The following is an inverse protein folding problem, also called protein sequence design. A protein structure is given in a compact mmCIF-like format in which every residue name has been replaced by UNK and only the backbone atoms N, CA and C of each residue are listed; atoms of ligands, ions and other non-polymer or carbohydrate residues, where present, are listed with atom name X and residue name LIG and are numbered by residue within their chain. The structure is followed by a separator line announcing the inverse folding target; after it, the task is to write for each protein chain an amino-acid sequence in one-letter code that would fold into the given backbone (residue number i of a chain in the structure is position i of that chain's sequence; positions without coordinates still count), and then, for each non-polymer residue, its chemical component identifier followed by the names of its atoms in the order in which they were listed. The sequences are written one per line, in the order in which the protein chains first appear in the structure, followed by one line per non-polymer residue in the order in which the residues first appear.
data_IF_066398515270
#
_entry.id   IF_066398515270
#
_cell.length_a   1.000
_cell.length_b   1.000
_cell.length_c   1.000
_cell.angle_alpha   90.00
_cell.angle_beta   90.00
_cell.angle_gamma   90.00
#
_symmetry.space_group_name_H-M   'P 1'
#
loop_
_entity.id
_entity.type
_entity.pdbx_description
1 polymer ?
#
# COMPACT_ATOMS: atom_id res chain seq x y z
N UNK A 1 -20.12 -3.73 -4.98
CA UNK A 1 -20.72 -1.75 -4.25
C UNK A 1 -22.21 -2.29 -4.27
N UNK A 2 -23.05 -1.69 -2.96
CA UNK A 2 -24.13 -1.25 -3.15
C UNK A 2 -24.30 0.41 -4.03
N UNK A 3 -25.20 0.09 -5.03
CA UNK A 3 -25.70 1.23 -5.79
C UNK A 3 -25.81 2.49 -5.75
N UNK A 4 -25.65 2.79 -4.05
CA UNK A 4 -25.52 3.96 -3.39
C UNK A 4 -24.33 4.59 -3.63
N UNK A 5 -23.19 3.82 -3.32
CA UNK A 5 -21.72 4.13 -3.26
C UNK A 5 -21.13 4.69 -4.35
N UNK A 6 -21.99 3.86 -5.90
CA UNK A 6 -21.45 3.98 -7.11
C UNK A 6 -21.83 5.29 -7.66
N UNK A 7 -23.18 5.37 -7.04
CA UNK A 7 -24.10 6.99 -7.45
C UNK A 7 -23.42 8.11 -6.85
N UNK A 8 -22.70 8.03 -5.95
CA UNK A 8 -21.59 9.18 -4.98
C UNK A 8 -20.42 9.29 -5.51
N UNK A 9 -20.04 8.33 -5.96
CA UNK A 9 -18.65 8.19 -6.27
C UNK A 9 -18.40 8.54 -8.04
N UNK A 10 -19.87 8.95 -8.97
CA UNK A 10 -20.02 9.14 -10.17
C UNK A 10 -20.31 10.52 -9.97
N UNK A 11 -20.78 10.90 -8.96
CA UNK A 11 -21.61 12.55 -8.78
C UNK A 11 -20.21 13.18 -8.25
N UNK A 12 -19.30 12.23 -7.24
CA UNK A 12 -17.70 13.52 -6.50
C UNK A 12 -16.79 13.44 -8.12
N UNK A 13 -16.91 12.72 -8.93
CA UNK A 13 -15.77 12.83 -10.14
C UNK A 13 -16.01 14.64 -10.86
N UNK A 14 -17.43 14.66 -11.20
CA UNK A 14 -17.16 16.23 -11.27
C UNK A 14 -16.72 17.10 -10.61
N UNK A 15 -17.28 17.33 -9.28
CA UNK A 15 -17.05 17.78 -8.13
C UNK A 15 -15.15 17.97 -8.01
N UNK A 16 -14.63 16.75 -7.48
CA UNK A 16 -13.34 16.97 -7.71
C UNK A 16 -12.49 16.83 -8.74
N UNK A 17 -12.42 16.64 -9.88
CA UNK A 17 -11.90 17.21 -10.91
C UNK A 17 -12.10 18.80 -11.04
N UNK A 18 -13.33 18.94 -10.99
CA UNK A 18 -13.41 20.81 -10.91
C UNK A 18 -12.43 21.36 -9.55
N UNK A 19 -12.88 20.88 -8.70
CA UNK A 19 -11.89 21.34 -7.63
C UNK A 19 -9.91 20.54 -7.68
N UNK A 20 -9.83 20.02 -8.47
CA UNK A 20 -8.46 19.23 -8.45
C UNK A 20 -7.75 20.33 -9.65
N UNK A 21 -8.96 20.65 -10.68
CA UNK A 21 -7.79 21.59 -11.57
C UNK A 21 -8.25 23.15 -11.71
N UNK A 22 -9.20 23.47 -10.77
CA UNK A 22 -9.13 24.77 -10.67
C UNK A 22 -8.98 25.16 -9.20
N UNK A 23 -9.08 24.61 -8.49
CA UNK A 23 -8.61 24.77 -6.91
C UNK A 23 -7.34 24.82 -6.66
N UNK A 24 -6.60 23.32 -7.08
CA UNK A 24 -4.96 23.33 -6.74
C UNK A 24 -4.29 24.28 -7.83
N UNK A 25 -3.95 24.51 -9.12
CA UNK A 25 -3.75 25.82 -9.60
C UNK A 25 -3.62 27.45 -8.79
N UNK A 26 -4.78 27.22 -8.42
CA UNK A 26 -4.93 28.20 -7.86
C UNK A 26 -4.51 28.89 -5.92
N UNK A 27 -4.43 27.43 -5.73
CA UNK A 27 -4.11 27.76 -4.74
C UNK A 27 -2.70 27.44 -3.80
N UNK A 28 -1.81 26.45 -4.99
CA UNK A 28 -0.57 26.54 -4.88
C UNK A 28 0.20 27.49 -5.28
N UNK A 29 -0.23 28.23 -5.74
CA UNK A 29 0.90 29.89 -6.04
C UNK A 29 -0.12 31.20 -4.72
N UNK A 30 -1.16 30.78 -3.98
CA UNK A 30 -1.50 31.73 -2.50
C UNK A 30 -0.15 30.79 -1.49
N UNK A 31 -0.34 29.24 -1.61
CA UNK A 31 0.85 28.59 -0.54
C UNK A 31 2.04 29.38 -0.84
N UNK A 32 2.62 29.13 -1.99
CA UNK A 32 3.61 29.51 -2.54
C UNK A 32 3.64 30.66 -1.86
N UNK A 33 3.31 31.78 -2.15
CA UNK A 33 3.76 33.00 -1.78
C UNK A 33 3.80 33.47 -0.22
N UNK A 34 2.45 32.50 0.44
CA UNK A 34 3.02 32.19 2.01
C UNK A 34 3.96 31.50 2.80
N UNK A 35 4.57 30.45 1.86
CA UNK A 35 5.56 29.99 2.22
C UNK A 35 7.14 31.23 2.46
N UNK A 36 7.30 31.91 1.02
CA UNK A 36 7.84 33.04 1.06
C UNK A 36 7.80 34.04 1.83
N UNK A 37 6.52 34.03 1.92
CA UNK A 37 6.55 35.56 2.94
C UNK A 37 6.82 34.86 4.63
N UNK A 38 6.81 33.94 4.93
CA UNK A 38 7.02 33.35 6.23
C UNK A 38 8.81 33.09 6.18
N UNK A 39 9.28 33.26 4.78
CA UNK A 39 10.75 32.33 4.93
C UNK A 39 11.47 33.77 4.81
N UNK A 40 10.76 35.01 4.22
CA UNK A 40 11.25 36.67 4.33
C UNK A 40 11.73 36.97 5.89
N UNK A 41 10.19 36.90 6.32
CA UNK A 41 9.86 37.19 7.48
C UNK A 41 10.64 36.62 8.54
N UNK A 42 11.06 35.32 8.78
CA UNK A 42 12.03 34.47 9.49
C UNK A 42 13.68 35.03 9.20
N UNK A 43 14.19 35.17 7.87
CA UNK A 43 15.26 36.18 7.26
C UNK A 43 15.40 37.44 8.16
N UNK A 44 14.14 38.18 8.06
CA UNK A 44 14.21 39.84 8.66
C UNK A 44 14.81 39.68 10.32
N UNK A 45 14.15 38.48 10.52
CA UNK A 45 13.74 37.98 12.04
C UNK A 45 15.28 37.97 12.68
N UNK A 46 16.18 37.02 12.26
CA UNK A 46 17.27 36.08 12.10
C UNK A 46 18.46 37.52 11.96
N UNK A 47 17.97 38.27 10.91
CA UNK A 47 19.02 39.76 10.68
C UNK A 47 19.15 40.03 11.97
N UNK A 48 17.51 40.70 12.19
CA UNK A 48 17.40 41.55 13.53
C UNK A 48 18.26 40.86 15.09
N UNK A 49 18.01 39.29 15.57
CA UNK A 49 18.86 38.86 16.25
C UNK A 49 19.98 39.43 15.93
N UNK A 50 21.01 39.19 14.96
CA UNK A 50 22.38 39.41 14.25
C UNK A 50 22.54 40.34 15.11
N UNK A 51 22.19 42.45 14.58
CA UNK A 51 21.89 42.92 14.89
C UNK A 51 22.42 43.06 16.18
N UNK A 52 21.67 42.75 17.08
CA UNK A 52 21.22 42.91 18.46
C UNK A 52 22.27 42.33 19.65
N UNK A 53 22.58 40.95 19.21
CA UNK A 53 23.90 40.53 19.23
C UNK A 53 25.38 41.02 18.86
N UNK A 54 25.41 42.32 17.99
CA UNK A 54 26.49 42.73 17.51
C UNK A 54 26.69 43.59 18.61
N UNK A 55 25.36 44.59 18.68
CA UNK A 55 25.20 45.84 19.82
C UNK A 55 25.72 45.34 20.80
N UNK A 56 24.89 44.02 21.56
CA UNK A 56 25.36 43.57 22.73
C UNK A 56 26.70 43.25 22.80
N UNK A 57 27.24 42.50 22.01
CA UNK A 57 29.29 42.31 21.97
C UNK A 57 29.86 43.96 21.87
N UNK A 58 29.77 45.07 21.26
CA UNK A 58 30.35 46.32 21.36
C UNK A 58 30.17 46.82 22.48
N UNK A 59 28.93 46.42 23.24
CA UNK A 59 29.27 47.14 24.76
C UNK A 59 29.91 46.30 25.39
N UNK A 60 30.60 44.93 25.14
CA UNK A 60 31.44 44.27 26.44
C UNK A 60 33.08 44.27 25.68
N UNK A 61 33.25 44.62 24.45
CA UNK A 61 34.38 44.38 23.42
C UNK A 61 34.17 45.09 22.13
N UNK A 62 35.35 45.83 22.54
CA UNK A 62 35.88 46.88 21.20
C UNK A 62 35.74 46.59 19.57
N UNK A 63 36.12 45.27 19.79
CA UNK A 63 36.26 44.48 18.45
C UNK A 63 35.07 43.63 18.29
N UNK A 64 34.55 43.46 17.59
CA UNK A 64 33.96 42.66 17.15
C UNK A 64 33.78 41.28 16.07
N UNK A 65 34.10 40.05 16.22
CA UNK A 65 34.61 38.57 15.39
C UNK A 65 33.88 38.91 13.93
N UNK A 66 35.12 38.83 13.41
CA UNK A 66 34.96 38.63 11.75
C UNK A 66 33.72 38.17 11.55
N UNK A 67 33.79 36.79 12.00
CA UNK A 67 32.70 35.81 11.14
C UNK A 67 31.43 36.27 11.52
N UNK A 68 30.91 37.46 12.34
CA UNK A 68 29.60 37.81 12.62
C UNK A 68 28.94 38.92 11.32
N UNK A 69 29.95 39.21 10.42
CA UNK A 69 30.05 40.04 9.44
C UNK A 69 29.63 38.80 7.99
N UNK A 70 30.70 38.40 8.12
CA UNK A 70 30.01 37.16 7.00
C UNK A 70 28.87 36.31 6.69
N UNK A 71 28.53 36.28 8.36
CA UNK A 71 26.81 35.67 8.42
C UNK A 71 26.19 36.25 7.94
N UNK A 72 25.92 38.02 8.56
CA UNK A 72 25.09 38.74 8.20
C UNK A 72 25.35 38.87 6.13
N UNK A 73 26.47 39.11 5.77
CA UNK A 73 26.39 39.30 4.36
C UNK A 73 25.72 37.76 3.62
N UNK A 74 26.11 37.08 4.13
CA UNK A 74 25.20 35.36 3.61
C UNK A 74 23.65 36.00 3.82
N UNK A 75 23.32 35.94 4.83
CA UNK A 75 22.00 35.87 5.48
C UNK A 75 21.59 37.44 4.58
N UNK A 76 21.64 38.24 4.23
CA UNK A 76 21.31 39.17 3.34
C UNK A 76 20.99 38.81 1.90
N UNK A 77 21.99 38.16 1.51
CA UNK A 77 22.06 37.65 -0.30
C UNK A 77 21.74 36.49 -0.20
N UNK A 78 20.62 35.85 0.88
CA UNK A 78 19.95 34.87 1.03
C UNK A 78 18.04 35.51 0.96
N UNK A 79 18.42 36.38 1.89
CA UNK A 79 16.73 37.38 1.90
C UNK A 79 16.68 37.59 0.22
N UNK A 80 17.69 38.78 -0.37
CA UNK A 80 17.57 38.98 -1.84
C UNK A 80 17.19 38.17 -2.89
N UNK A 81 17.70 36.81 -2.69
CA UNK A 81 17.47 36.19 -3.69
C UNK A 81 16.16 34.91 -3.20
N UNK A 82 15.61 35.38 -2.07
CA UNK A 82 14.10 34.94 -1.89
C UNK A 82 13.48 35.92 -2.87
N UNK A 83 13.57 37.23 -2.11
CA UNK A 83 12.70 38.22 -2.59
C UNK A 83 12.69 37.71 -4.21
N UNK A 84 13.66 37.71 -5.44
CA UNK A 84 14.05 37.66 -6.67
C UNK A 84 13.39 36.50 -7.27
N UNK A 85 13.10 35.43 -5.88
CA UNK A 85 12.02 33.77 -6.75
C UNK A 85 10.74 34.45 -6.49
N UNK A 86 9.98 34.97 -5.31
CA UNK A 86 9.14 35.93 -5.73
C UNK A 86 8.63 36.61 -6.99
N UNK A 87 9.61 37.47 -7.26
CA UNK A 87 8.83 38.50 -8.37
C UNK A 87 8.75 37.28 -9.89
N UNK A 88 9.63 36.56 -9.66
CA UNK A 88 10.15 35.53 -10.80
C UNK A 88 8.55 34.79 -10.57
N UNK A 89 8.30 33.93 -9.29
CA UNK A 89 7.09 33.34 -9.62
C UNK A 89 5.85 33.99 -9.75
N UNK A 90 5.64 35.31 -9.23
CA UNK A 90 4.20 35.92 -9.67
C UNK A 90 4.70 36.66 -11.27
N UNK A 91 5.40 36.59 -11.55
CA UNK A 91 5.24 37.06 -13.21
C UNK A 91 4.84 35.34 -13.79
N UNK A 92 5.63 34.04 -13.50
CA UNK A 92 5.32 33.29 -14.28
C UNK A 92 3.46 32.83 -14.12
N UNK A 93 3.02 32.97 -12.98
CA UNK A 93 1.79 33.09 -12.52
C UNK A 93 0.64 33.57 -12.69
N UNK A 94 0.89 35.00 -12.76
CA UNK A 94 0.35 35.87 -13.67
C UNK A 94 0.39 35.28 -14.89
N UNK A 95 1.07 34.94 -16.09
CA UNK A 95 1.55 34.51 -17.82
C UNK A 95 0.83 33.35 -17.46
N UNK A 96 1.04 32.17 -16.66
CA UNK A 96 0.17 31.13 -16.87
C UNK A 96 -1.41 31.29 -16.69
N UNK A 97 -1.60 32.10 -15.78
CA UNK A 97 -3.32 32.48 -15.15
C UNK A 97 -3.93 32.79 -16.44
N UNK A 98 -3.22 34.12 -17.06
CA UNK A 98 -3.80 35.12 -17.74
C UNK A 98 -4.04 34.75 -19.13
N UNK A 99 -2.65 34.02 -19.39
CA UNK A 99 -2.78 33.57 -20.96
C UNK A 99 -3.45 32.63 -21.09
N UNK A 100 -3.86 31.54 -20.50
CA UNK A 100 -3.90 30.07 -20.41
C UNK A 100 -5.38 29.91 -19.55
N UNK A 101 -5.98 30.52 -20.16
CA UNK A 101 -7.63 30.20 -19.84
C UNK A 101 -8.07 28.51 -20.48
N UNK A 102 -7.27 27.94 -21.08
CA UNK A 102 -7.00 26.43 -21.35
C UNK A 102 -7.15 25.52 -20.33
N UNK A 103 -7.02 26.07 -19.24
CA UNK A 103 -6.30 25.04 -17.80
C UNK A 103 -8.12 23.76 -17.71
N UNK A 104 -9.22 24.58 -17.93
CA UNK A 104 -9.97 23.39 -17.96
C UNK A 104 -9.80 22.20 -19.41
N UNK A 105 -9.89 21.25 -18.62
CA UNK A 105 -10.34 19.68 -18.92
C UNK A 105 -11.19 20.29 -20.43
N UNK A 106 -10.85 19.90 -21.51
CA UNK A 106 -12.02 20.32 -22.80
C UNK A 106 -12.80 19.21 -22.60
N UNK A 107 -14.39 19.34 -22.78
CA UNK A 107 -15.25 18.53 -22.63
C UNK A 107 -15.26 17.42 -23.39
N UNK A 108 -14.39 16.70 -24.02
CA UNK A 108 -13.59 15.31 -24.34
C UNK A 108 -13.22 14.46 -22.49
N UNK A 109 -12.84 15.83 -22.22
CA UNK A 109 -12.27 15.05 -20.97
C UNK A 109 -12.89 14.30 -19.71
N UNK A 110 -13.98 15.03 -19.87
CA UNK A 110 -15.72 14.37 -18.86
C UNK A 110 -15.59 13.38 -19.93
N UNK A 111 -16.32 13.18 -20.86
CA UNK A 111 -16.39 12.41 -21.98
C UNK A 111 -15.60 11.05 -21.86
N UNK A 112 -14.43 11.13 -21.74
CA UNK A 112 -13.40 9.99 -21.47
C UNK A 112 -12.96 9.63 -20.10
N UNK A 113 -13.43 10.30 -19.03
CA UNK A 113 -13.44 10.44 -17.99
C UNK A 113 -14.42 9.12 -17.82
N UNK A 114 -15.62 9.64 -18.07
CA UNK A 114 -17.40 8.66 -17.63
C UNK A 114 -17.18 7.59 -18.92
N UNK A 115 -16.22 7.50 -19.87
CA UNK A 115 -16.59 6.19 -20.35
C UNK A 115 -14.97 5.23 -20.04
N UNK A 116 -14.10 5.76 -20.45
CA UNK A 116 -12.78 4.58 -19.64
C UNK A 116 -13.04 4.52 -18.15
N UNK A 117 -13.80 4.98 -17.10
CA UNK A 117 -13.52 4.63 -15.69
C UNK A 117 -14.76 3.43 -15.46
N UNK A 118 -16.17 3.46 -16.24
CA UNK A 118 -16.66 2.63 -16.26
C UNK A 118 -16.12 1.48 -17.03
N UNK A 119 -15.55 1.61 -17.74
CA UNK A 119 -15.06 0.44 -18.59
C UNK A 119 -14.21 -0.58 -17.96
N UNK A 120 -12.81 0.33 -17.49
CA UNK A 120 -11.24 -0.38 -16.43
C UNK A 120 -12.51 -0.86 -14.79
N UNK A 121 -13.66 -0.12 -14.72
CA UNK A 121 -14.52 -0.70 -13.77
C UNK A 121 -14.84 -2.23 -14.01
N UNK A 122 -15.39 -2.09 -15.20
CA UNK A 122 -16.36 -3.39 -15.66
C UNK A 122 -15.47 -4.58 -16.11
N UNK A 123 -13.98 -3.89 -16.53
CA UNK A 123 -13.27 -4.87 -17.15
C UNK A 123 -11.88 -5.23 -15.29
N UNK A 124 -12.19 -4.74 -14.51
CA UNK A 124 -11.20 -4.92 -13.43
C UNK A 124 -11.68 -6.43 -12.43
N UNK A 125 -12.66 -7.01 -12.76
CA UNK A 125 -12.89 -8.33 -12.22
C UNK A 125 -12.25 -9.43 -13.23
N UNK A 126 -12.25 -9.12 -14.85
CA UNK A 126 -11.78 -9.95 -15.93
C UNK A 126 -10.06 -10.01 -15.73
N UNK A 127 -9.69 -8.48 -15.26
CA UNK A 127 -7.97 -8.58 -15.38
C UNK A 127 -7.45 -8.92 -14.37
N UNK A 128 -8.08 -9.79 -13.72
CA UNK A 128 -7.43 -10.89 -12.41
C UNK A 128 -6.07 -11.17 -12.71
N UNK A 129 -5.19 -10.94 -12.01
CA UNK A 129 -3.45 -11.15 -11.51
C UNK A 129 -3.05 -10.24 -12.63
N UNK A 130 -3.62 -9.15 -13.52
CA UNK A 130 -2.34 -8.52 -14.45
C UNK A 130 -1.66 -7.74 -13.44
N UNK A 131 -0.51 -7.61 -13.61
CA UNK A 131 1.02 -7.04 -12.93
C UNK A 131 0.13 -5.48 -12.07
N UNK A 132 -0.63 -4.49 -12.89
CA UNK A 132 -0.74 -3.29 -12.34
C UNK A 132 -2.05 -3.56 -11.17
N UNK A 133 -2.49 -4.88 -11.02
CA UNK A 133 -3.10 -5.22 -9.27
C UNK A 133 -1.54 -4.84 -8.31
N UNK A 134 -0.91 -5.91 -8.52
CA UNK A 134 0.56 -5.56 -8.05
C UNK A 134 1.16 -4.69 -7.30
N UNK A 135 1.25 -3.85 -8.84
CA UNK A 135 1.60 -1.92 -8.65
C UNK A 135 1.19 -1.20 -7.88
N UNK A 136 -0.07 -1.26 -7.68
CA UNK A 136 -0.75 -0.24 -6.99
C UNK A 136 -1.27 -0.57 -5.60
N UNK A 137 -1.37 -1.99 -5.00
CA UNK A 137 -1.54 -2.05 -3.70
C UNK A 137 -0.63 -3.79 -3.59
N UNK A 138 0.07 -4.20 -3.91
CA UNK A 138 1.17 -5.03 -3.78
C UNK A 138 0.28 -6.08 -3.29
N UNK A 139 -0.62 -6.49 -3.93
CA UNK A 139 -1.65 -7.36 -3.69
C UNK A 139 -2.77 -6.93 -2.50
N UNK A 140 -2.37 -6.11 -1.59
CA UNK A 140 -3.73 -6.21 -0.79
C UNK A 140 -4.64 -4.92 -1.54
N UNK A 141 -6.25 -5.06 -1.01
CA UNK A 141 -7.45 -4.56 -1.27
C UNK A 141 -7.54 -3.67 -0.78
N UNK A 142 -7.13 -2.30 -0.27
CA UNK A 142 -7.17 -1.09 -0.04
C UNK A 142 -9.31 -0.82 -0.44
N UNK A 143 -9.09 -1.59 -1.62
CA UNK A 143 -11.01 -0.98 -2.40
C UNK A 143 -11.90 -1.60 -1.14
N UNK A 144 -11.77 -2.75 -0.92
CA UNK A 144 -13.08 -3.45 -0.46
C UNK A 144 -13.17 -2.99 1.18
N UNK A 145 -11.93 -2.75 1.93
CA UNK A 145 -12.13 -1.58 3.21
C UNK A 145 -12.67 -0.09 3.05
N UNK A 146 -12.81 0.58 1.95
CA UNK A 146 -13.59 1.39 1.51
C UNK A 146 -15.33 0.86 1.58
N UNK A 147 -15.37 -0.02 1.14
CA UNK A 147 -16.94 -0.75 0.85
C UNK A 147 -17.65 -0.87 2.28
N UNK A 148 -16.55 -1.47 3.03
CA UNK A 148 -16.78 -1.88 4.60
C UNK A 148 -16.89 -0.53 5.20
N UNK A 149 -16.38 0.52 5.12
CA UNK A 149 -16.35 1.64 6.04
C UNK A 149 -18.02 2.91 5.49
N UNK A 150 -18.13 2.47 4.40
CA UNK A 150 -19.11 2.91 3.59
C UNK A 150 -20.40 2.65 4.26
N UNK A 151 -20.60 1.36 4.44
CA UNK A 151 -21.84 0.44 5.02
C UNK A 151 -21.82 0.56 6.35
N UNK A 152 -20.67 0.56 7.04
CA UNK A 152 -20.14 0.16 8.80
C UNK A 152 -19.99 1.66 9.52
N UNK A 153 -19.29 3.16 8.74
CA UNK A 153 -19.03 4.19 9.53
C UNK A 153 -18.02 3.71 9.72
N UNK A 154 -17.39 2.29 10.29
CA UNK A 154 -16.11 2.18 10.63
C UNK A 154 -15.14 1.50 9.93
N UNK A 155 -13.83 2.06 9.36
CA UNK A 155 -12.63 1.91 8.91
C UNK A 155 -12.01 0.93 9.54
N UNK A 156 -13.19 -0.33 9.35
CA UNK A 156 -12.34 -1.75 9.65
C UNK A 156 -11.52 -2.15 8.42
N UNK A 157 -10.36 -2.44 8.60
CA UNK A 157 -9.89 -3.51 7.58
C UNK A 157 -10.67 -4.27 7.29
N UNK A 158 -10.94 -4.64 6.20
CA UNK A 158 -11.74 -6.00 6.18
C UNK A 158 -10.70 -6.33 5.63
N UNK A 159 -9.92 -7.32 6.77
CA UNK A 159 -8.89 -8.74 6.29
C UNK A 159 -9.95 -9.46 5.42
N UNK A 160 -9.73 -9.30 3.63
CA UNK A 160 -10.01 -10.26 3.32
C UNK A 160 -8.76 -11.01 3.96
N UNK A 161 -9.32 -12.23 5.22
CA UNK A 161 -8.89 -12.93 5.62
C UNK A 161 -8.54 -14.05 4.09
N UNK A 162 -7.72 -13.74 3.34
CA UNK A 162 -7.14 -15.20 2.21
C UNK A 162 -8.13 -16.22 3.13
N UNK A 163 -9.42 -16.69 1.98
CA UNK A 163 -10.21 -17.85 2.53
C UNK A 163 -9.68 -18.87 2.97
N UNK A 164 -9.93 -19.37 4.14
CA UNK A 164 -8.98 -21.24 5.02
C UNK A 164 -9.01 -21.58 3.62
N UNK A 165 -9.96 -22.01 2.52
CA UNK A 165 -9.67 -22.80 1.79
C UNK A 165 -8.76 -22.51 0.34
N UNK A 166 -8.40 -21.02 -0.05
CA UNK A 166 -7.11 -20.45 -0.81
C UNK A 166 -6.04 -20.91 0.22
N UNK A 167 -6.14 -20.79 1.21
CA UNK A 167 -4.70 -21.64 1.97
C UNK A 167 -4.60 -23.05 1.26
N UNK A 168 -5.06 -23.59 1.21
CA UNK A 168 -5.10 -24.83 0.80
C UNK A 168 -4.58 -25.41 -1.03
N UNK A 169 -5.33 -24.33 -2.02
CA UNK A 169 -4.84 -24.15 -2.78
C UNK A 169 -3.25 -23.88 -3.17
N UNK A 170 -3.05 -22.75 -2.69
CA UNK A 170 -1.58 -22.20 -2.35
C UNK A 170 -0.95 -22.91 -1.81
N UNK A 171 -0.91 -23.61 -1.19
CA UNK A 171 -0.36 -24.77 -0.02
C UNK A 171 0.16 -26.18 -1.35
N UNK A 172 -0.87 -26.38 -1.88
CA UNK A 172 -0.23 -27.56 -2.82
C UNK A 172 0.25 -26.72 -4.21
N UNK A 173 -0.14 -25.52 -4.41
CA UNK A 173 0.34 -25.18 -6.11
C UNK A 173 1.92 -25.11 -5.27
N UNK A 174 2.55 -24.30 -4.14
CA UNK A 174 3.63 -24.50 -3.67
C UNK A 174 4.42 -25.59 -3.90
N UNK A 175 3.69 -26.48 -3.33
CA UNK A 175 4.27 -28.12 -3.57
C UNK A 175 4.37 -28.77 -4.88
N UNK A 176 3.43 -28.69 -5.97
CA UNK A 176 3.53 -28.98 -7.11
C UNK A 176 4.83 -28.20 -7.76
N UNK A 177 4.62 -26.84 -7.49
CA UNK A 177 6.28 -26.17 -7.96
C UNK A 177 7.61 -26.31 -8.05
N UNK A 178 7.44 -27.49 -6.93
CA UNK A 178 8.97 -27.73 -6.09
C UNK A 178 9.26 -26.47 -5.13
N UNK A 179 8.41 -25.49 -4.99
CA UNK A 179 9.32 -24.64 -3.89
C UNK A 179 9.09 -24.88 -2.24
N UNK A 180 9.45 -25.93 -1.81
CA UNK A 180 9.07 -26.87 -0.79
C UNK A 180 9.44 -25.88 0.73
N UNK A 181 10.33 -24.85 0.49
CA UNK A 181 11.30 -23.82 1.64
C UNK A 181 9.65 -22.93 1.77
N UNK A 182 9.05 -22.37 0.85
CA UNK A 182 7.89 -21.76 0.98
C UNK A 182 6.54 -22.45 1.35
N UNK A 183 6.61 -23.70 0.82
CA UNK A 183 4.94 -24.26 1.48
C UNK A 183 5.39 -24.77 3.19
N UNK A 184 7.00 -25.37 3.62
CA UNK A 184 7.46 -25.25 4.57
C UNK A 184 7.09 -23.92 5.87
N UNK A 185 7.41 -23.01 5.26
CA UNK A 185 6.96 -21.41 6.05
C UNK A 185 5.38 -21.59 6.20
N UNK A 186 4.68 -22.04 5.11
CA UNK A 186 3.37 -21.94 5.65
C UNK A 186 2.67 -22.72 6.87
N UNK A 187 3.31 -23.34 7.49
CA UNK A 187 3.37 -24.33 8.49
C UNK A 187 3.24 -23.61 9.86
N UNK A 188 2.73 -23.89 10.78
CA UNK A 188 2.87 -23.03 12.12
C UNK A 188 4.90 -23.74 13.13
N UNK A 189 5.06 -23.78 13.73
CA UNK A 189 6.15 -24.12 14.70
C UNK A 189 6.24 -25.56 15.10
N UNK A 190 4.37 -25.71 15.50
CA UNK A 190 3.89 -26.67 16.55
C UNK A 190 3.89 -27.90 15.59
N UNK A 191 3.39 -27.41 14.07
CA UNK A 191 3.29 -28.64 12.84
C UNK A 191 4.73 -28.63 12.78
N UNK A 192 5.78 -28.19 12.78
CA UNK A 192 7.31 -28.52 12.83
C UNK A 192 7.90 -28.93 13.67
N UNK A 193 7.25 -28.81 14.56
CA UNK A 193 7.92 -29.97 15.81
C UNK A 193 6.84 -30.77 16.42
N UNK A 194 5.81 -31.27 15.51
CA UNK A 194 5.19 -32.38 15.41
C UNK A 194 6.36 -33.50 15.07
N UNK A 195 6.77 -34.62 15.81
CA UNK A 195 7.83 -35.76 15.58
C UNK A 195 6.99 -37.17 15.14
N UNK A 196 5.64 -37.02 15.52
CA UNK A 196 4.81 -37.71 14.90
C UNK A 196 4.97 -37.81 13.25
N UNK A 197 4.34 -36.56 12.96
CA UNK A 197 4.57 -36.24 11.66
C UNK A 197 5.83 -36.05 10.67
N UNK A 198 6.61 -35.44 11.58
CA UNK A 198 8.03 -35.29 10.52
C UNK A 198 9.29 -35.16 12.06
N UNK A 199 9.29 -36.27 11.87
CA UNK A 199 10.44 -36.67 13.16
C UNK A 199 12.02 -36.00 13.08
N UNK A 200 12.54 -35.80 11.57
CA UNK A 200 13.39 -34.90 11.20
C UNK A 200 13.39 -33.47 10.96
N UNK A 201 12.14 -33.32 11.40
CA UNK A 201 11.41 -31.91 10.80
C UNK A 201 11.46 -31.73 9.37
N UNK A 202 12.03 -30.84 8.71
CA UNK A 202 12.44 -30.59 7.63
C UNK A 202 12.79 -31.31 6.59
N UNK A 203 13.62 -32.07 7.41
CA UNK A 203 14.40 -33.25 5.85
C UNK A 203 12.97 -34.54 6.12
N UNK A 204 12.36 -34.72 7.00
CA UNK A 204 10.84 -35.54 6.78
C UNK A 204 9.94 -35.32 5.70
N UNK A 205 10.01 -33.63 5.86
CA UNK A 205 8.82 -33.03 5.15
C UNK A 205 9.57 -33.15 3.28
N UNK A 206 10.78 -32.75 3.03
CA UNK A 206 11.37 -33.02 1.79
C UNK A 206 11.23 -34.50 1.53
N UNK A 207 11.91 -35.64 2.49
CA UNK A 207 11.72 -36.84 1.93
C UNK A 207 10.35 -37.43 1.35
N UNK A 208 9.36 -36.79 2.09
CA UNK A 208 7.79 -37.08 1.53
C UNK A 208 7.37 -36.11 0.37
N UNK A 209 7.28 -34.74 0.12
CA UNK A 209 6.83 -33.98 -1.00
C UNK A 209 7.57 -34.02 -1.82
N UNK A 210 9.23 -34.24 -1.54
CA UNK A 210 10.08 -34.28 -2.99
C UNK A 210 10.21 -35.63 -3.09
N UNK A 211 10.51 -36.59 -2.18
CA UNK A 211 10.95 -38.24 -2.92
C UNK A 211 10.03 -39.03 -3.09
N UNK A 212 8.83 -38.92 -2.61
CA UNK A 212 7.62 -39.88 -2.66
C UNK A 212 6.52 -39.64 -3.29
N UNK A 213 6.18 -37.81 -3.54
CA UNK A 213 5.10 -37.48 -4.06
C UNK A 213 5.28 -36.33 -5.58
N UNK A 214 4.68 -37.06 -6.78
CA UNK A 214 5.35 -36.42 -7.76
C UNK A 214 4.43 -35.05 -7.91
N UNK A 215 3.25 -35.23 -7.74
CA UNK A 215 2.36 -34.03 -7.82
C UNK A 215 0.94 -34.35 -7.11
N UNK A 216 -0.06 -33.10 -6.68
CA UNK A 216 -0.76 -33.24 -5.88
C UNK A 216 -2.19 -32.50 -6.60
N UNK A 217 -3.10 -33.46 -6.89
CA UNK A 217 -4.39 -33.05 -6.77
C UNK A 217 -5.52 -33.07 -6.26
N UNK A 218 -6.42 -31.49 -6.04
CA UNK A 218 -7.66 -31.16 -5.06
C UNK A 218 -8.41 -31.72 -5.78
N UNK A 219 -9.23 -32.51 -4.80
CA UNK A 219 -10.39 -32.89 -6.10
C UNK A 219 -11.68 -32.09 -5.54
N UNK A 220 -11.72 -31.70 -3.81
CA UNK A 220 -12.60 -31.13 -3.19
C UNK A 220 -11.73 -30.36 -1.91
N UNK A 221 -12.59 -29.03 -2.04
CA UNK A 221 -12.12 -28.02 -0.35
C UNK A 221 -13.36 -27.43 -0.65
N UNK A 222 -13.39 -27.82 1.24
CA UNK A 222 -15.03 -27.52 1.70
C UNK A 222 -14.63 -26.79 3.44
N UNK A 223 -15.03 -25.68 3.19
CA UNK A 223 -14.90 -25.26 4.79
C UNK A 223 -15.88 -25.98 5.35
N UNK A 224 -15.46 -26.35 6.62
CA UNK A 224 -16.10 -26.78 7.87
C UNK A 224 -16.70 -25.70 9.19
N UNK A 225 -15.73 -25.22 9.34
CA UNK A 225 -15.76 -24.35 10.28
C UNK A 225 -15.15 -23.45 10.00
N UNK A 226 -15.24 -21.67 10.51
CA UNK A 226 -14.15 -20.73 10.84
C UNK A 226 -14.38 -19.82 12.22
N UNK A 227 -13.40 -19.55 12.66
CA UNK A 227 -14.02 -18.03 13.84
C UNK A 227 -12.96 -17.28 13.04
N UNK A 228 -12.57 -16.32 14.13
CA UNK A 228 -11.42 -15.09 13.88
C UNK A 228 -10.24 -16.18 14.02
N UNK A 229 -9.70 -17.16 14.51
CA UNK A 229 -8.16 -17.03 14.92
C UNK A 229 -7.92 -18.86 14.16
N UNK A 230 -8.83 -19.11 13.91
CA UNK A 230 -8.87 -20.55 13.68
C UNK A 230 -9.80 -21.16 12.22
N UNK A 231 -9.60 -21.52 11.52
CA UNK A 231 -10.52 -22.62 10.80
C UNK A 231 -10.33 -23.52 10.54
N UNK A 232 -11.32 -24.85 9.98
CA UNK A 232 -11.27 -26.39 9.48
C UNK A 232 -11.73 -26.24 8.54
N UNK A 233 -10.94 -26.95 7.08
CA UNK A 233 -11.07 -27.24 5.87
C UNK A 233 -10.87 -28.32 6.00
N UNK A 234 -12.28 -28.96 5.04
CA UNK A 234 -11.86 -30.57 4.69
C UNK A 234 -11.76 -30.47 3.07
N UNK A 235 -10.16 -31.27 2.68
CA UNK A 235 -9.68 -31.56 1.78
C UNK A 235 -9.43 -32.98 1.50
N UNK A 236 -10.14 -33.13 -0.28
CA UNK A 236 -10.14 -34.24 -1.01
C UNK A 236 -8.95 -34.40 -1.57
N UNK A 237 -8.10 -34.67 -2.08
CA UNK A 237 -6.85 -34.74 -2.67
C UNK A 237 -6.36 -35.85 -3.00
N UNK A 238 -6.03 -35.91 -4.26
CA UNK A 238 -5.22 -37.34 -4.95
C UNK A 238 -3.83 -37.16 -5.08
N UNK A 239 -2.83 -37.69 -4.82
CA UNK A 239 -1.52 -38.27 -4.67
C UNK A 239 -0.94 -38.94 -5.99
N UNK A 240 -0.31 -38.26 -6.95
CA UNK A 240 0.46 -38.43 -7.82
C UNK A 240 1.61 -39.49 -7.45
N UNK A 241 1.65 -40.48 -7.16
CA UNK A 241 3.63 -41.28 -6.24
C UNK A 241 4.49 -41.30 -7.41
N UNK A 242 5.52 -41.23 -6.80
CA UNK A 242 6.94 -41.15 -8.14
C UNK A 242 6.99 -42.89 -8.24
N UNK A 243 7.10 -43.26 -6.86
CA UNK A 243 7.58 -45.04 -6.76
C UNK A 243 6.35 -46.11 -6.29
N UNK A 244 5.27 -45.15 -5.94
CA UNK A 244 4.15 -45.95 -5.57
C UNK A 244 2.80 -46.05 -6.00
N UNK A 245 1.83 -46.57 -5.90
CA UNK A 245 0.55 -46.62 -6.93
C UNK A 245 0.01 -44.98 -6.26
N UNK A 246 -0.70 -44.80 -7.12
CA UNK A 246 -1.54 -43.58 -6.80
C UNK A 246 -2.69 -43.53 -5.68
N UNK A 247 -2.47 -42.39 -4.75
CA UNK A 247 -3.53 -42.60 -3.51
C UNK A 247 -4.24 -41.41 -3.59
N UNK A 248 -5.88 -41.65 -3.15
CA UNK A 248 -6.58 -40.72 -2.56
C UNK A 248 -6.67 -40.86 -1.21
N UNK A 249 -6.95 -39.34 -0.59
CA UNK A 249 -7.33 -39.78 1.07
C UNK A 249 -8.41 -38.39 1.04
N UNK A 250 -9.44 -38.34 2.01
CA UNK A 250 -9.62 -36.86 2.55
C UNK A 250 -9.00 -36.63 4.06
N UNK A 251 -8.81 -35.35 4.36
CA UNK A 251 -7.73 -34.84 5.22
C UNK A 251 -8.46 -33.39 5.82
N UNK A 252 -8.63 -33.55 7.12
CA UNK A 252 -9.11 -32.57 7.49
C UNK A 252 -8.12 -31.23 7.89
N UNK A 253 -7.80 -29.99 7.67
CA UNK A 253 -6.45 -28.90 7.62
C UNK A 253 -7.29 -28.72 8.79
N UNK A 254 -6.40 -28.02 9.52
CA UNK A 254 -6.74 -27.35 10.75
C UNK A 254 -5.60 -26.09 10.56
N UNK A 255 -6.59 -24.80 10.50
CA UNK A 255 -5.51 -23.50 10.13
C UNK A 255 -5.77 -22.77 11.10
N UNK A 256 -4.37 -21.88 11.84
CA UNK A 256 -4.16 -20.87 12.73
C UNK A 256 -4.30 -19.47 12.10
N UNK A 257 -4.70 -18.52 12.58
CA UNK A 257 -4.49 -17.22 11.82
C UNK A 257 -3.52 -16.85 12.56
N UNK A 258 -2.03 -16.64 11.66
CA UNK A 258 -0.54 -15.69 12.38
C UNK A 258 -1.19 -13.84 12.54
N UNK A 259 -1.67 -13.52 13.50
CA UNK A 259 -1.69 -12.16 13.33
C UNK A 259 -0.61 -11.32 12.71
N UNK A 260 0.80 -11.82 13.16
CA UNK A 260 2.10 -10.98 12.94
C UNK A 260 1.85 -10.90 11.41
N UNK A 261 1.76 -12.11 10.26
CA UNK A 261 1.97 -12.10 9.01
C UNK A 261 0.67 -11.63 8.38
N UNK A 262 -0.82 -11.85 8.90
CA UNK A 262 -1.89 -11.47 8.73
C UNK A 262 -2.23 -12.53 7.70
N UNK A 263 -2.00 -13.73 8.19
CA UNK A 263 -2.13 -14.73 7.27
C UNK A 263 -2.70 -16.30 7.45
N UNK A 264 -3.08 -16.74 7.19
CA UNK A 264 -3.55 -18.36 7.35
C UNK A 264 -2.25 -19.38 7.56
N UNK A 265 -2.26 -20.20 8.56
CA UNK A 265 -0.90 -21.11 8.52
C UNK A 265 -1.41 -22.11 8.59
N UNK A 266 -1.18 -23.64 8.50
CA UNK A 266 -1.09 -25.30 8.85
C UNK A 266 -0.93 -25.38 10.12
N UNK A 267 -1.64 -25.19 11.02
CA UNK A 267 -1.28 -25.75 12.69
C UNK A 267 -1.29 -27.35 12.70
N UNK A 268 -2.49 -27.97 12.05
CA UNK A 268 -2.10 -29.85 11.85
C UNK A 268 -2.98 -30.33 10.76
N UNK A 269 -2.69 -31.72 10.60
CA UNK A 269 -3.79 -32.19 10.00
C UNK A 269 -4.57 -33.44 10.59
N UNK A 270 -5.62 -33.87 10.16
CA UNK A 270 -6.39 -34.97 10.85
C UNK A 270 -6.67 -35.89 9.51
N UNK A 271 -6.26 -37.28 9.37
CA UNK A 271 -7.04 -38.13 8.40
C UNK A 271 -8.48 -38.30 8.95
N UNK A 272 -9.43 -38.32 7.59
CA UNK A 272 -10.70 -38.63 7.73
C UNK A 272 -11.31 -40.34 7.90
#
# INVERSE_FOLDING_TARGET
MPWRATIVFLLSIPVSSWLFWRGFPWLLPKLSRLVLLCANCLGQLILLAEYLITQYIRKKRPQVPFWIYQVGDILSEIVSFLDGITQRLDKLYKYVLDKNKQWLPSNTWYVIAGIILPCLWFASPSVGESTAAKLIDNGKTWWYSFEGWVLTSEWKPSYLSFPPEQFVWDYCAAINKGNFSQAWDMTTPDFKNNKKLMPQGYNSYLEWWKDEVQEVKLNKVTLISKNNNSAVVDVDWQFFMKKKPNNSQSTLFVLSWNTKNSKWVLYTTKKL
#
